data_IF_061465472020
#
_entry.id   IF_061465472020
#
_cell.length_a   1.000
_cell.length_b   1.000
_cell.length_c   1.000
_cell.angle_alpha   90.00
_cell.angle_beta   90.00
_cell.angle_gamma   90.00
#
_symmetry.space_group_name_H-M   'P 1'
#
loop_
_entity.id
_entity.type
_entity.pdbx_description
1 polymer ?
#
# COMPACT_ATOMS: atom_id res chain seq x y z
N UNK A 1 30.58 -5.13 -31.35
CA UNK A 1 29.99 -3.97 -30.31
C UNK A 1 29.53 -3.20 -31.79
N UNK A 2 28.22 -3.66 -31.93
CA UNK A 2 27.64 -2.64 -32.61
C UNK A 2 26.95 -1.32 -31.88
N UNK A 3 27.44 -0.30 -31.72
CA UNK A 3 27.14 1.28 -31.11
C UNK A 3 25.73 1.65 -31.69
N UNK A 4 24.39 1.33 -31.21
CA UNK A 4 23.56 1.84 -31.58
C UNK A 4 23.60 3.33 -31.96
N UNK A 5 23.04 3.45 -32.90
CA UNK A 5 23.14 4.90 -34.06
C UNK A 5 22.18 6.03 -33.27
N UNK A 6 22.44 7.37 -32.96
CA UNK A 6 21.52 8.36 -31.76
C UNK A 6 20.38 8.41 -32.28
N UNK A 7 19.89 7.90 -33.86
CA UNK A 7 18.36 7.83 -34.00
C UNK A 7 17.46 6.54 -33.27
N UNK A 8 18.75 4.90 -33.12
CA UNK A 8 18.11 4.01 -32.58
C UNK A 8 18.08 4.36 -30.55
N UNK A 9 18.64 5.01 -30.55
CA UNK A 9 18.76 5.19 -29.40
C UNK A 9 16.99 6.15 -28.37
N UNK A 10 17.43 7.18 -29.22
CA UNK A 10 16.34 8.01 -29.59
C UNK A 10 14.67 7.51 -29.57
N UNK A 11 15.05 5.94 -30.55
CA UNK A 11 13.72 5.72 -30.81
C UNK A 11 13.23 4.37 -29.74
N UNK A 12 14.29 3.58 -29.01
CA UNK A 12 14.23 2.92 -27.94
C UNK A 12 13.90 3.91 -26.45
N UNK A 13 14.37 5.04 -26.22
CA UNK A 13 13.90 6.48 -25.60
C UNK A 13 12.67 6.54 -25.37
N UNK A 14 11.90 6.94 -27.10
CA UNK A 14 10.65 7.24 -27.07
C UNK A 14 9.66 6.28 -26.37
N UNK A 15 9.78 4.82 -27.32
CA UNK A 15 9.36 3.25 -26.89
C UNK A 15 9.13 3.01 -25.20
N UNK A 16 10.26 3.13 -24.56
CA UNK A 16 10.41 2.85 -23.00
C UNK A 16 9.31 4.07 -22.40
N UNK A 17 9.64 5.22 -22.60
CA UNK A 17 8.56 6.04 -21.85
C UNK A 17 7.25 6.17 -22.80
N UNK A 18 6.70 5.85 -23.72
CA UNK A 18 5.75 5.12 -24.26
C UNK A 18 5.11 4.14 -23.33
N UNK A 19 5.90 3.06 -22.89
CA UNK A 19 5.78 1.89 -22.32
C UNK A 19 5.43 2.44 -20.44
N UNK A 20 6.11 3.26 -19.80
CA UNK A 20 5.96 3.88 -18.91
C UNK A 20 4.08 4.80 -18.61
N UNK A 21 4.18 5.60 -19.81
CA UNK A 21 2.63 6.39 -19.87
C UNK A 21 1.96 5.38 -19.88
N UNK A 22 1.69 4.21 -20.82
CA UNK A 22 0.53 2.71 -20.20
C UNK A 22 0.17 2.50 -19.26
N UNK A 23 1.61 1.94 -18.61
CA UNK A 23 1.64 1.89 -16.82
C UNK A 23 1.21 2.72 -16.06
N UNK A 24 1.18 4.10 -16.72
CA UNK A 24 1.25 4.90 -14.88
C UNK A 24 -1.14 5.14 -15.93
N UNK A 25 -1.60 5.27 -17.14
CA UNK A 25 -2.59 5.20 -17.25
C UNK A 25 -3.39 4.41 -16.53
N UNK A 26 -2.84 2.90 -16.76
CA UNK A 26 -3.62 1.64 -15.80
C UNK A 26 -3.46 1.86 -14.58
N UNK A 27 -2.54 2.35 -14.07
CA UNK A 27 -2.33 2.79 -12.18
C UNK A 27 -3.33 4.01 -12.00
N UNK A 28 -3.68 5.09 -12.76
CA UNK A 28 -4.42 6.11 -12.67
C UNK A 28 -6.04 5.11 -12.73
N UNK A 29 -6.33 4.76 -13.64
CA UNK A 29 -7.71 4.06 -13.93
C UNK A 29 -7.84 3.35 -12.58
N UNK A 30 -6.99 2.50 -12.06
CA UNK A 30 -7.29 1.82 -10.53
C UNK A 30 -7.46 2.78 -9.72
N UNK A 31 -6.46 3.99 -9.38
CA UNK A 31 -6.95 4.53 -8.29
C UNK A 31 -7.86 5.47 -8.30
N UNK A 32 -8.38 6.15 -9.38
CA UNK A 32 -9.80 6.40 -9.74
C UNK A 32 -10.78 4.91 -9.40
N UNK A 33 -10.65 4.20 -9.68
CA UNK A 33 -11.48 3.06 -9.11
C UNK A 33 -11.41 3.12 -7.86
N UNK A 34 -10.38 2.40 -7.05
CA UNK A 34 -10.39 2.71 -5.66
C UNK A 34 -11.13 4.10 -5.01
N UNK A 35 -10.94 4.86 -5.40
CA UNK A 35 -11.66 6.52 -4.95
C UNK A 35 -13.11 6.53 -5.14
N UNK A 36 -14.03 5.79 -6.14
CA UNK A 36 -15.12 5.48 -6.48
C UNK A 36 -16.08 4.64 -5.78
N UNK A 37 -14.96 3.59 -5.43
CA UNK A 37 -15.72 2.29 -4.10
C UNK A 37 -15.52 3.23 -2.76
N UNK A 38 -14.68 4.03 -3.07
CA UNK A 38 -14.29 4.43 -1.37
C UNK A 38 -15.67 5.54 -1.34
N UNK A 39 -15.75 6.10 -2.54
CA UNK A 39 -17.14 7.28 -2.47
C UNK A 39 -17.96 6.66 -2.53
N UNK A 40 -18.57 5.87 -2.82
CA UNK A 40 -19.88 4.66 -2.95
C UNK A 40 -20.11 3.99 -1.76
N UNK A 41 -19.09 3.74 -0.86
CA UNK A 41 -19.10 3.24 0.41
C UNK A 41 -19.48 4.40 1.44
N UNK A 42 -18.63 5.48 1.44
CA UNK A 42 -19.22 6.94 1.74
C UNK A 42 -20.63 7.45 1.62
N UNK A 43 -21.32 7.21 0.76
CA UNK A 43 -22.50 7.60 0.14
C UNK A 43 -23.60 6.36 0.14
N UNK A 44 -23.46 5.40 0.14
CA UNK A 44 -24.26 4.16 0.44
C UNK A 44 -24.86 4.27 2.13
N UNK A 45 -23.50 4.36 2.47
CA UNK A 45 -23.56 4.55 4.26
C UNK A 45 -24.36 6.00 5.11
N UNK A 46 -24.06 7.29 4.28
CA UNK A 46 -24.44 8.26 4.52
C UNK A 46 -26.07 8.19 4.17
N UNK A 47 -26.46 7.66 3.24
CA UNK A 47 -27.93 7.67 2.65
C UNK A 47 -28.53 6.62 4.08
N UNK A 48 -27.96 5.70 4.59
CA UNK A 48 -28.35 4.51 5.86
C UNK A 48 -28.38 5.75 7.27
N UNK A 49 -27.88 6.87 7.17
CA UNK A 49 -26.90 7.76 8.20
C UNK A 49 -28.39 8.98 8.24
N UNK A 50 -28.64 8.59 7.11
CA UNK A 50 -29.50 10.18 6.59
C UNK A 50 -28.99 11.61 6.78
N UNK A 51 -27.73 11.37 6.47
CA UNK A 51 -26.68 12.32 6.15
C UNK A 51 -26.22 13.21 7.65
N UNK A 52 -27.18 12.55 8.81
CA UNK A 52 -26.70 13.06 10.17
C UNK A 52 -25.20 13.08 10.69
N UNK A 53 -24.16 12.17 10.36
CA UNK A 53 -22.90 12.02 10.60
C UNK A 53 -21.76 11.88 9.48
N UNK A 54 -21.13 13.19 10.11
CA UNK A 54 -20.01 13.97 9.52
C UNK A 54 -18.97 12.54 9.19
N UNK A 55 -18.32 12.49 7.66
CA UNK A 55 -16.98 11.75 7.14
C UNK A 55 -16.55 11.44 8.38
N UNK A 56 -16.02 12.32 9.40
CA UNK A 56 -14.90 12.62 10.04
C UNK A 56 -15.39 11.91 11.42
N UNK A 57 -16.43 12.00 11.54
CA UNK A 57 -16.81 11.39 12.71
C UNK A 57 -16.83 9.71 12.79
N UNK A 58 -17.34 9.57 11.42
CA UNK A 58 -17.49 7.76 10.95
C UNK A 58 -16.37 7.42 10.63
N UNK A 59 -15.35 8.07 10.05
CA UNK A 59 -13.80 7.45 9.80
C UNK A 59 -13.04 7.34 11.11
N UNK A 60 -13.76 8.50 12.50
CA UNK A 60 -13.21 8.35 13.85
C UNK A 60 -13.88 6.96 14.50
N UNK A 61 -15.00 6.70 14.15
CA UNK A 61 -15.98 5.73 14.90
C UNK A 61 -15.16 4.52 13.94
N UNK A 62 -14.82 4.16 13.15
CA UNK A 62 -13.75 3.22 12.43
C UNK A 62 -12.44 3.32 13.03
N UNK A 63 -11.58 4.13 13.28
CA UNK A 63 -10.69 3.83 13.91
C UNK A 63 -10.94 3.27 15.72
N UNK A 64 -11.75 3.69 16.34
CA UNK A 64 -11.81 3.45 17.55
C UNK A 64 -12.48 1.97 17.82
N UNK A 65 -13.29 1.66 16.50
CA UNK A 65 -13.39 0.18 16.57
C UNK A 65 -12.62 -0.92 16.06
N UNK A 66 -11.52 -0.23 15.25
CA UNK A 66 -10.42 -1.19 15.01
C UNK A 66 -9.21 -1.15 15.72
N UNK A 67 -9.41 -0.15 16.98
CA UNK A 67 -8.67 -0.54 18.00
C UNK A 67 -9.08 -1.63 19.23
N UNK A 68 -9.92 -1.09 19.21
CA UNK A 68 -11.19 -2.46 20.31
C UNK A 68 -10.60 -3.69 20.03
N UNK A 69 -10.77 -4.35 17.78
CA UNK A 69 -10.38 -5.88 17.41
C UNK A 69 -9.30 -5.44 17.82
N UNK A 70 -7.77 -4.73 17.64
CA UNK A 70 -7.41 -5.09 17.83
C UNK A 70 -6.31 -5.36 18.97
N UNK A 71 -6.94 -4.75 20.10
CA UNK A 71 -6.79 -5.23 21.16
C UNK A 71 -7.52 -6.90 21.93
N UNK A 72 -8.50 -7.24 21.55
CA UNK A 72 -9.11 -8.65 21.49
C UNK A 72 -8.08 -9.61 20.62
N UNK A 73 -8.07 -9.29 19.69
CA UNK A 73 -6.70 -9.93 18.99
C UNK A 73 -5.82 -10.42 19.46
N UNK A 74 -5.01 -9.49 20.09
CA UNK A 74 -3.56 -9.53 20.52
C UNK A 74 -3.68 -9.99 21.81
N UNK A 75 -4.38 -9.83 22.76
CA UNK A 75 -5.05 -10.48 24.16
C UNK A 75 -4.82 -11.66 23.81
N UNK A 76 -5.42 -11.90 22.91
CA UNK A 76 -6.00 -14.09 22.49
C UNK A 76 -4.93 -15.00 22.15
N UNK A 77 -4.13 -14.85 22.17
CA UNK A 77 -2.64 -15.34 21.88
C UNK A 77 -2.23 -16.09 22.63
N UNK A 78 -1.43 -17.38 22.69
CA UNK A 78 -0.90 -18.27 23.38
C UNK A 78 0.52 -17.57 23.84
N UNK A 79 0.98 -17.48 25.07
CA UNK A 79 2.35 -16.96 25.16
C UNK A 79 3.58 -17.28 24.82
N UNK A 80 3.50 -18.39 24.29
CA UNK A 80 4.89 -18.88 23.08
C UNK A 80 4.80 -18.00 21.77
N UNK A 81 3.62 -17.38 21.26
CA UNK A 81 3.53 -16.44 20.37
C UNK A 81 3.89 -15.36 20.25
N UNK A 82 4.42 -14.56 21.12
CA UNK A 82 4.49 -13.07 21.51
C UNK A 82 5.40 -12.89 20.30
N UNK A 83 6.55 -13.90 20.77
CA UNK A 83 7.58 -13.18 19.69
C UNK A 83 7.59 -13.41 17.96
N UNK A 84 6.66 -14.38 17.49
CA UNK A 84 6.23 -14.81 16.43
C UNK A 84 5.10 -13.89 15.86
N UNK A 85 4.19 -12.89 16.75
CA UNK A 85 3.49 -11.91 16.80
C UNK A 85 4.31 -10.40 16.48
N UNK A 86 4.70 -10.43 17.19
CA UNK A 86 5.83 -9.23 17.30
C UNK A 86 6.63 -9.25 15.88
N UNK A 87 6.74 -10.02 15.27
CA UNK A 87 7.43 -10.00 13.62
C UNK A 87 6.16 -10.43 12.33
N UNK A 88 5.07 -10.41 12.96
CA UNK A 88 3.93 -10.67 12.13
C UNK A 88 3.41 -9.19 12.35
N UNK A 89 3.32 -8.59 13.33
CA UNK A 89 3.08 -7.06 13.62
C UNK A 89 3.81 -6.05 13.07
N UNK A 90 5.02 -6.28 12.63
CA UNK A 90 6.07 -5.40 12.03
C UNK A 90 5.98 -6.13 10.56
N UNK A 91 5.42 -6.77 9.84
CA UNK A 91 4.98 -7.13 8.67
C UNK A 91 3.66 -6.36 8.03
N UNK A 92 2.90 -6.16 9.04
CA UNK A 92 1.47 -5.70 8.52
C UNK A 92 1.35 -4.16 9.19
N UNK A 93 2.72 -3.56 9.93
CA UNK A 93 2.42 -2.48 10.02
C UNK A 93 2.96 -1.63 8.38
N UNK A 94 3.70 -2.77 7.44
CA UNK A 94 4.26 -2.43 6.35
C UNK A 94 2.93 -1.63 5.04
N UNK A 95 1.25 -1.28 5.79
CA UNK A 95 0.25 -0.85 5.07
C UNK A 95 0.65 0.44 4.38
N UNK A 96 1.49 1.02 4.79
CA UNK A 96 2.12 2.37 4.24
C UNK A 96 2.49 2.29 2.79
N UNK A 97 2.54 0.94 2.27
CA UNK A 97 3.00 1.09 1.00
C UNK A 97 1.52 1.51 0.03
N UNK A 98 0.41 1.37 0.37
CA UNK A 98 -0.81 1.90 -0.19
C UNK A 98 -0.70 3.85 -0.89
N UNK A 99 -0.11 3.96 0.79
CA UNK A 99 0.05 5.11 0.79
C UNK A 99 1.21 5.90 -0.50
N UNK A 100 2.73 4.90 -0.18
CA UNK A 100 3.60 5.61 -1.14
C UNK A 100 3.28 4.88 -2.72
N UNK A 101 2.20 3.98 -3.00
CA UNK A 101 1.65 3.90 -4.21
C UNK A 101 1.23 5.29 -5.07
N UNK A 102 0.02 5.77 -4.17
CA UNK A 102 -0.62 6.84 -4.01
C UNK A 102 0.18 7.79 -4.50
N UNK A 103 1.31 8.15 -3.37
CA UNK A 103 2.15 9.37 -3.93
C UNK A 103 3.25 8.76 -5.23
N UNK A 104 3.55 7.95 -5.35
CA UNK A 104 4.29 7.78 -7.07
C UNK A 104 3.55 8.10 -7.86
N UNK A 105 1.83 7.76 -7.63
CA UNK A 105 0.97 8.21 -8.87
C UNK A 105 0.83 9.73 -9.12
N UNK A 106 0.96 10.25 -8.51
CA UNK A 106 1.30 11.95 -8.62
C UNK A 106 1.24 12.31 -9.93
N UNK A 107 -0.16 12.96 -10.88
CA UNK A 107 0.16 13.24 -12.03
C UNK A 107 1.29 14.85 -11.86
N UNK A 108 2.28 14.68 -13.18
CA UNK A 108 3.16 15.58 -13.65
C UNK A 108 2.44 17.10 -13.76
N UNK A 109 1.42 17.47 -13.66
CA UNK A 109 0.51 18.72 -14.20
C UNK A 109 0.55 19.69 -13.16
N UNK A 110 0.72 19.29 -11.64
CA UNK A 110 1.20 20.15 -10.72
C UNK A 110 2.43 20.57 -10.00
N UNK A 111 2.92 21.64 -10.14
CA UNK A 111 3.97 22.25 -9.88
C UNK A 111 4.45 21.72 -8.36
N UNK A 112 5.49 21.00 -8.45
CA UNK A 112 5.61 20.57 -6.70
C UNK A 112 5.58 19.12 -6.82
N UNK A 113 5.04 18.44 -7.73
CA UNK A 113 5.14 16.80 -7.49
C UNK A 113 5.96 15.87 -7.60
N UNK A 114 6.92 16.56 -8.27
CA UNK A 114 8.46 15.55 -8.03
C UNK A 114 9.18 14.91 -6.67
N UNK A 115 9.05 15.78 -5.86
CA UNK A 115 9.49 15.21 -4.78
C UNK A 115 8.25 14.17 -3.82
N UNK A 116 7.07 14.15 -3.88
CA UNK A 116 6.15 13.58 -3.71
C UNK A 116 6.49 11.69 -4.45
N UNK A 117 6.74 11.92 -5.86
CA UNK A 117 7.11 10.89 -5.89
C UNK A 117 8.68 10.51 -6.04
N UNK A 118 9.22 11.14 -6.05
CA UNK A 118 10.98 10.44 -4.90
C UNK A 118 10.71 9.97 -3.96
N UNK A 119 9.96 10.50 -2.66
CA UNK A 119 9.76 10.07 -1.81
C UNK A 119 8.48 9.06 -1.44
N UNK A 120 7.41 8.76 -2.55
CA UNK A 120 6.49 7.36 -3.30
C UNK A 120 7.46 6.19 -3.48
N UNK A 121 8.26 6.70 -4.38
CA UNK A 121 9.33 5.22 -4.88
C UNK A 121 9.78 4.99 -3.82
N UNK A 122 10.78 5.90 -3.09
CA UNK A 122 11.49 5.00 -1.81
C UNK A 122 10.61 4.41 -0.90
N UNK A 123 9.45 5.19 -0.46
CA UNK A 123 8.34 4.67 0.27
C UNK A 123 8.24 2.81 -0.45
N UNK A 124 8.18 2.99 -1.70
CA UNK A 124 7.96 1.47 -1.91
C UNK A 124 8.67 0.59 -1.63
N UNK A 125 10.07 1.05 -1.90
CA UNK A 125 11.34 0.50 -1.77
C UNK A 125 11.40 -0.03 -0.24
N UNK A 126 11.19 1.03 0.28
CA UNK A 126 11.25 0.62 2.08
C UNK A 126 10.40 -0.48 2.84
N UNK A 127 8.88 -0.05 1.99
CA UNK A 127 7.96 -0.92 2.38
C UNK A 127 7.84 -2.47 2.17
N UNK A 128 8.38 -2.62 0.62
CA UNK A 128 8.77 -4.21 0.44
C UNK A 128 9.56 -4.43 1.08
N UNK A 129 10.59 -4.42 1.76
CA UNK A 129 11.67 -4.69 2.28
C UNK A 129 11.13 -4.91 3.97
N UNK A 130 10.16 -4.43 4.35
CA UNK A 130 9.58 -4.65 5.55
C UNK A 130 8.54 -5.44 5.65
N UNK A 131 7.75 -6.13 4.44
CA UNK A 131 6.77 -7.16 3.79
C UNK A 131 7.73 -8.52 3.87
N UNK A 132 8.43 -8.26 2.59
CA UNK A 132 9.11 -9.61 2.37
C UNK A 132 9.92 -9.99 4.06
N UNK A 133 10.83 -8.96 4.27
CA UNK A 133 11.67 -8.93 5.67
C UNK A 133 10.97 -9.86 6.82
N UNK A 134 9.38 -8.87 7.05
CA UNK A 134 8.79 -9.36 8.04
C UNK A 134 7.97 -10.71 8.08
N UNK A 135 7.37 -11.05 6.89
CA UNK A 135 7.35 -12.06 6.81
C UNK A 135 7.98 -13.43 5.98
N UNK A 136 9.23 -13.30 5.81
CA UNK A 136 10.10 -14.79 5.68
C UNK A 136 10.48 -15.03 7.35
N UNK A 137 10.72 -13.72 8.06
CA UNK A 137 11.29 -14.09 9.98
C UNK A 137 10.24 -14.93 10.20
N UNK A 138 8.88 -14.44 10.32
CA UNK A 138 7.35 -14.85 10.36
C UNK A 138 7.83 -16.32 10.16
N UNK A 139 7.81 -16.62 9.15
CA UNK A 139 7.63 -17.86 8.20
C UNK A 139 8.83 -18.77 9.06
N UNK A 140 10.00 -18.54 9.54
CA UNK A 140 11.00 -18.90 9.84
C UNK A 140 10.48 -19.54 11.70
N UNK A 141 10.12 -18.22 11.87
CA UNK A 141 9.58 -18.73 13.45
C UNK A 141 8.62 -19.53 13.50
N UNK A 142 7.58 -19.48 12.89
CA UNK A 142 6.17 -20.41 12.94
C UNK A 142 6.94 -21.53 12.62
N UNK A 143 7.97 -22.06 11.44
CA UNK A 143 8.23 -23.11 10.98
C UNK A 143 9.04 -23.94 11.95
N UNK A 144 9.21 -23.50 13.59
CA UNK A 144 10.38 -24.14 14.47
C UNK A 144 8.93 -24.53 15.52
N UNK A 145 7.81 -24.51 14.97
CA UNK A 145 6.68 -25.13 16.03
C UNK A 145 5.78 -26.01 15.27
N UNK A 146 6.13 -26.38 14.02
CA UNK A 146 5.94 -27.58 13.08
C UNK A 146 6.94 -28.72 13.86
N UNK A 147 5.54 -29.52 14.27
CA UNK A 147 6.55 -31.31 14.18
C UNK A 147 6.96 -31.49 13.22
N UNK A 148 8.15 -32.54 13.30
CA UNK A 148 8.64 -33.11 12.09
C UNK A 148 7.46 -33.98 11.56
N UNK A 149 7.62 -33.77 10.44
CA UNK A 149 6.60 -35.20 9.79
C UNK A 149 7.90 -36.31 9.59
#
# INVERSE_FOLDING_TARGET
MATLSPDQAAEQARAAAAAARTAADIAQQHALQAQKYADGLGHGMSAVTHGAVDPTVFQLAIFVLAILVGYYVVWSVTPALHTPLMSVTNAISSVIIVGAILAAGVPYIEHGTGWARIFGFLGIVLASVNIFGGFLVTQRMLGMYKKKA
#
